data_IF_733232388905
#
_entry.id   IF_733232388905
#
_cell.length_a   1.000
_cell.length_b   1.000
_cell.length_c   1.000
_cell.angle_alpha   90.00
_cell.angle_beta   90.00
_cell.angle_gamma   90.00
#
_symmetry.space_group_name_H-M   'P 1'
#
loop_
_entity.id
_entity.type
_entity.pdbx_description
1 polymer ?
#
# COMPACT_ATOMS: atom_id res chain seq x y z
N UNK A 1 -31.42 -20.59 12.23
CA UNK A 1 -30.31 -19.83 12.62
C UNK A 1 -29.47 -18.85 11.14
N UNK A 2 -28.91 -17.42 11.36
CA UNK A 2 -28.41 -17.19 10.02
C UNK A 2 -26.77 -17.82 10.92
N UNK A 3 -26.27 -18.86 9.76
CA UNK A 3 -25.14 -18.51 9.36
C UNK A 3 -23.53 -17.71 9.45
N UNK A 4 -23.40 -17.68 10.74
CA UNK A 4 -22.42 -16.49 10.98
C UNK A 4 -20.78 -16.73 10.25
N UNK A 5 -20.93 -15.97 8.89
CA UNK A 5 -20.00 -16.03 8.05
C UNK A 5 -18.92 -15.59 9.01
N UNK A 6 -17.99 -16.55 9.37
CA UNK A 6 -16.77 -16.05 9.94
C UNK A 6 -15.98 -15.63 8.50
N UNK A 7 -16.00 -14.43 7.94
CA UNK A 7 -14.96 -13.64 7.46
C UNK A 7 -13.90 -13.53 7.68
N UNK A 8 -13.01 -15.34 7.31
CA UNK A 8 -11.08 -15.46 7.69
C UNK A 8 -11.17 -13.90 7.03
N UNK A 9 -10.77 -13.07 7.93
CA UNK A 9 -10.06 -11.79 7.66
C UNK A 9 -8.50 -12.26 7.13
N UNK A 10 -8.15 -11.98 5.23
CA UNK A 10 -7.14 -12.19 5.37
C UNK A 10 -6.50 -11.81 5.61
N UNK A 11 -5.61 -12.38 6.65
CA UNK A 11 -4.63 -11.56 8.03
C UNK A 11 -3.56 -11.82 6.74
N UNK A 12 -2.50 -10.53 6.80
CA UNK A 12 -1.12 -10.55 6.10
C UNK A 12 -0.39 -11.67 7.48
N UNK A 13 -0.05 -12.18 6.77
CA UNK A 13 1.01 -13.25 8.09
C UNK A 13 2.29 -12.89 7.70
N UNK A 14 2.52 -12.70 6.62
CA UNK A 14 4.26 -12.80 6.38
C UNK A 14 5.18 -11.39 6.00
N UNK A 15 5.93 -11.13 6.21
CA UNK A 15 6.57 -9.96 5.79
C UNK A 15 6.92 -9.62 4.12
N UNK A 16 6.46 -10.62 3.68
CA UNK A 16 6.34 -10.80 2.24
C UNK A 16 5.36 -10.17 1.49
N UNK A 17 4.14 -10.52 2.37
CA UNK A 17 2.53 -10.37 2.01
C UNK A 17 2.31 -8.92 2.52
N UNK A 18 2.90 -8.49 3.88
CA UNK A 18 2.98 -7.02 4.28
C UNK A 18 4.06 -5.95 2.99
N UNK A 19 5.21 -6.43 2.63
CA UNK A 19 5.73 -5.65 1.74
C UNK A 19 5.31 -5.80 0.32
N UNK A 20 4.51 -6.68 -0.38
CA UNK A 20 3.84 -6.88 -1.37
C UNK A 20 2.93 -5.86 -1.25
N UNK A 21 1.70 -6.08 -0.42
CA UNK A 21 1.01 -4.80 -0.31
C UNK A 21 1.46 -3.39 0.12
N UNK A 22 2.43 -3.09 1.27
CA UNK A 22 3.14 -1.48 0.99
C UNK A 22 3.22 -1.33 -0.77
N UNK A 23 4.12 -2.50 -1.51
CA UNK A 23 4.31 -2.31 -2.72
C UNK A 23 3.35 -1.55 -3.87
N UNK A 24 2.15 -2.34 -3.93
CA UNK A 24 0.98 -2.30 -4.52
C UNK A 24 0.19 -0.86 -4.12
N UNK A 25 0.25 -0.22 -3.19
CA UNK A 25 -0.38 0.55 -2.43
C UNK A 25 0.59 2.04 -2.66
N UNK A 26 2.23 1.73 -2.69
CA UNK A 26 2.83 2.87 -3.27
C UNK A 26 2.70 2.88 -4.93
N UNK A 27 2.75 2.11 -5.50
CA UNK A 27 2.62 2.03 -7.15
C UNK A 27 0.73 2.76 -7.44
N UNK A 28 -0.27 2.28 -7.32
CA UNK A 28 -1.36 2.62 -7.06
C UNK A 28 -1.93 3.61 -7.17
N UNK A 29 -0.98 4.64 -5.88
CA UNK A 29 -1.10 5.81 -5.16
C UNK A 29 -0.19 6.44 -6.39
N UNK A 30 0.86 6.39 -6.88
CA UNK A 30 1.89 7.12 -8.05
C UNK A 30 1.06 6.64 -9.28
N UNK A 31 0.41 5.66 -9.69
CA UNK A 31 -0.36 5.88 -11.44
C UNK A 31 -1.80 6.39 -10.89
N UNK A 32 -2.45 7.18 -9.85
CA UNK A 32 -3.45 7.59 -9.50
C UNK A 32 -3.20 9.00 -9.94
N UNK A 33 -1.88 9.67 -8.99
CA UNK A 33 -1.57 11.05 -8.71
C UNK A 33 -0.94 11.36 -10.47
N UNK A 34 -0.49 10.43 -11.17
CA UNK A 34 0.08 10.73 -12.58
C UNK A 34 -1.17 11.06 -13.37
N UNK A 35 -2.27 10.21 -13.63
CA UNK A 35 -3.37 9.77 -14.40
C UNK A 35 -4.00 11.44 -14.14
N UNK A 36 -4.31 11.90 -12.58
CA UNK A 36 -5.11 13.16 -12.28
C UNK A 36 -4.21 14.47 -12.68
N UNK A 37 -2.83 14.27 -12.83
CA UNK A 37 -2.01 15.25 -13.19
C UNK A 37 -1.99 15.56 -15.16
N UNK A 38 -2.57 14.28 -15.29
CA UNK A 38 -2.82 13.49 -17.39
C UNK A 38 -3.97 14.45 -18.01
N UNK A 39 -5.25 14.07 -17.05
CA UNK A 39 -6.44 14.39 -17.07
C UNK A 39 -7.18 15.55 -16.70
N UNK A 40 -8.06 16.26 -17.03
CA UNK A 40 -8.77 17.61 -16.54
C UNK A 40 -10.12 17.01 -15.85
N UNK A 41 -9.86 17.02 -14.56
CA UNK A 41 -11.08 16.09 -13.19
C UNK A 41 -11.16 18.09 -12.59
N UNK A 42 -12.98 17.70 -12.95
CA UNK A 42 -13.18 19.41 -11.83
C UNK A 42 -12.56 19.30 -10.05
N UNK A 43 -12.21 20.43 -9.63
CA UNK A 43 -11.71 20.39 -8.86
C UNK A 43 -12.04 19.83 -7.53
N UNK A 44 -13.26 19.45 -7.15
CA UNK A 44 -14.10 18.58 -6.01
C UNK A 44 -13.66 16.53 -6.32
N UNK A 45 -13.39 16.65 -7.26
CA UNK A 45 -12.78 15.13 -7.74
C UNK A 45 -11.41 15.08 -7.30
N UNK A 46 -10.38 16.21 -7.66
CA UNK A 46 -9.28 15.89 -7.80
C UNK A 46 -8.51 16.44 -5.93
N UNK A 47 -9.86 16.58 -4.90
CA UNK A 47 -9.39 17.29 -3.81
C UNK A 47 -9.70 15.77 -3.29
N UNK A 48 -10.49 15.03 -3.53
CA UNK A 48 -11.12 13.48 -3.45
C UNK A 48 -9.81 12.54 -3.63
N UNK A 49 -9.61 12.69 -4.62
CA UNK A 49 -8.25 11.47 -5.62
C UNK A 49 -7.09 11.90 -4.72
N UNK A 50 -6.52 13.11 -4.65
CA UNK A 50 -5.37 13.70 -3.50
C UNK A 50 -5.54 12.85 -2.55
N UNK A 51 -6.79 13.36 -1.42
CA UNK A 51 -6.94 13.00 -0.18
C UNK A 51 -7.30 10.73 0.38
N UNK A 52 -7.41 9.83 -0.96
CA UNK A 52 -7.29 8.95 -1.72
C UNK A 52 -5.61 9.02 -1.49
N UNK A 53 -4.96 9.44 -2.03
CA UNK A 53 -3.61 8.86 -2.47
C UNK A 53 -2.86 9.25 -1.22
N UNK A 54 -2.91 10.23 -0.99
CA UNK A 54 -2.77 10.30 1.17
C UNK A 54 -2.85 9.22 1.72
N UNK A 55 -4.36 8.78 1.71
CA UNK A 55 -4.70 7.45 2.67
C UNK A 55 -4.07 6.06 2.03
N UNK A 56 -3.76 5.73 1.01
CA UNK A 56 -2.77 4.80 0.22
C UNK A 56 -1.41 4.71 1.11
N UNK A 57 -0.86 5.95 0.83
CA UNK A 57 0.51 6.36 1.21
C UNK A 57 0.73 6.04 2.75
N UNK A 58 -0.32 6.58 3.61
CA UNK A 58 -0.60 6.88 5.28
C UNK A 58 -0.90 4.64 5.25
N UNK A 59 -1.76 3.77 4.72
CA UNK A 59 -1.75 2.66 4.54
C UNK A 59 -0.33 1.67 4.54
N UNK A 60 0.37 1.95 3.52
CA UNK A 60 1.57 1.26 3.23
C UNK A 60 2.80 1.14 4.42
N UNK A 61 2.45 2.86 4.83
CA UNK A 61 3.81 3.36 5.81
C UNK A 61 3.41 2.21 7.38
N UNK A 62 1.86 2.19 7.42
CA UNK A 62 1.65 1.90 8.80
C UNK A 62 1.52 0.45 8.59
N UNK A 63 2.10 -0.46 7.56
CA UNK A 63 2.27 -1.64 7.48
C UNK A 63 3.70 -1.96 7.73
N UNK A 64 4.59 -0.85 7.96
CA UNK A 64 5.96 -0.95 8.74
C UNK A 64 6.02 -1.59 10.25
N UNK A 65 5.03 -1.02 10.69
CA UNK A 65 4.67 -1.25 12.25
C UNK A 65 3.84 -2.81 12.71
N UNK A 66 3.50 -3.69 11.45
CA UNK A 66 3.14 -4.88 11.78
C UNK A 66 4.24 -5.82 10.83
N UNK A 67 5.55 -5.49 10.59
CA UNK A 67 6.66 -6.43 10.60
C UNK A 67 7.38 -7.12 11.58
N UNK A 68 8.23 -8.09 11.46
CA UNK A 68 8.48 -9.04 12.20
C UNK A 68 10.13 -9.18 11.78
N UNK A 69 11.26 -8.18 12.32
CA UNK A 69 11.08 -7.12 13.98
C UNK A 69 10.36 -5.77 13.37
N UNK A 70 9.29 -5.19 14.04
CA UNK A 70 9.03 -4.01 13.30
C UNK A 70 9.79 -3.12 13.08
N UNK A 71 9.62 -2.33 11.91
CA UNK A 71 10.65 -1.55 10.97
C UNK A 71 9.30 -0.14 10.78
N UNK A 72 8.79 0.87 11.36
CA UNK A 72 7.86 2.01 10.75
C UNK A 72 8.56 2.71 9.90
N UNK A 73 9.85 2.70 9.25
CA UNK A 73 10.43 2.98 8.43
C UNK A 73 10.69 2.42 7.22
N UNK A 74 10.19 1.08 7.17
CA UNK A 74 10.11 0.41 6.12
C UNK A 74 9.64 1.07 4.76
N UNK A 75 8.28 1.07 5.03
CA UNK A 75 7.96 1.74 3.88
C UNK A 75 7.08 3.24 3.46
N UNK A 76 8.04 4.40 4.11
CA UNK A 76 7.99 5.38 3.84
C UNK A 76 8.21 5.72 2.19
N UNK A 77 8.47 4.99 1.36
CA UNK A 77 8.57 5.38 0.03
C UNK A 77 8.18 4.30 -0.86
N UNK A 78 8.14 4.26 -1.84
CA UNK A 78 8.29 2.92 -3.41
C UNK A 78 9.59 2.42 -2.89
N UNK A 79 10.89 3.58 -3.42
CA UNK A 79 12.23 2.94 -3.06
C UNK A 79 12.36 2.31 -1.85
N UNK A 80 12.05 2.77 -0.42
CA UNK A 80 12.07 1.97 0.37
C UNK A 80 11.42 0.67 0.52
N UNK A 81 10.35 0.40 -0.39
CA UNK A 81 9.42 -0.73 -0.26
C UNK A 81 9.95 -1.91 -0.82
N UNK A 82 10.66 -1.15 -2.32
CA UNK A 82 11.44 -2.06 -3.17
C UNK A 82 12.70 -2.58 -2.77
N UNK A 83 13.38 -1.63 -1.88
CA UNK A 83 14.43 -2.35 -1.83
C UNK A 83 14.30 -3.46 -0.46
N UNK A 84 13.46 -2.98 0.14
CA UNK A 84 12.71 -4.36 1.01
C UNK A 84 12.08 -5.99 0.02
N UNK A 85 11.39 -5.40 -0.44
CA UNK A 85 10.87 -6.38 -1.93
C UNK A 85 12.37 -7.17 -2.33
N UNK A 86 12.98 -6.58 -2.49
CA UNK A 86 14.31 -6.83 -3.16
C UNK A 86 15.13 -8.33 -1.97
N UNK A 87 15.07 -8.03 -0.75
CA UNK A 87 15.46 -8.60 0.16
C UNK A 87 15.30 -10.12 0.77
N UNK A 88 13.63 -9.33 0.37
CA UNK A 88 12.71 -10.58 0.44
C UNK A 88 12.29 -11.69 -0.91
N UNK A 89 13.17 -11.37 -1.75
CA UNK A 89 12.90 -12.08 -3.03
C UNK A 89 11.44 -11.76 -3.42
N UNK A 90 10.93 -10.65 -3.87
CA UNK A 90 9.30 -10.37 -4.05
C UNK A 90 9.50 -10.05 -5.44
N UNK A 91 10.74 -9.81 -6.33
CA UNK A 91 10.83 -9.43 -7.54
C UNK A 91 11.68 -10.32 -8.74
N UNK A 92 12.34 -11.07 -7.64
CA UNK A 92 13.32 -12.46 -8.44
C UNK A 92 12.29 -13.44 -9.00
N UNK A 93 12.50 -13.38 -10.23
CA UNK A 93 11.68 -14.25 -11.26
C UNK A 93 12.38 -15.36 -11.48
#
# INVERSE_FOLDING_TARGET
MPNKRTKKRNLLTTNLELTELAYVLHISAIRLRETLSAINVPNAYRIQISRRVQWMIHQAQSLGGELQPKNPSAFLTKKSTESIGDQLGLFDS
#
